data_IF_364696515618
#
_entry.id   IF_364696515618
#
_cell.length_a   1.000
_cell.length_b   1.000
_cell.length_c   1.000
_cell.angle_alpha   90.00
_cell.angle_beta   90.00
_cell.angle_gamma   90.00
#
_symmetry.space_group_name_H-M   'P 1'
#
loop_
_entity.id
_entity.type
_entity.pdbx_description
1 polymer ?
#
# COMPACT_ATOMS: atom_id res chain seq x y z
N UNK A 1 -2.90 10.90 11.60
CA UNK A 1 -1.90 11.47 10.47
C UNK A 1 -2.63 11.71 9.05
N UNK A 2 -2.64 12.21 8.39
CA UNK A 2 -3.08 12.14 7.00
C UNK A 2 -3.01 11.27 5.86
N UNK A 3 -4.33 10.87 5.31
CA UNK A 3 -3.53 9.22 4.79
C UNK A 3 -4.36 10.11 2.79
N UNK A 4 -4.05 10.16 1.72
CA UNK A 4 -4.64 10.72 0.74
C UNK A 4 -4.40 9.72 -0.51
N UNK A 5 -5.57 9.82 -1.24
CA UNK A 5 -5.72 8.53 -2.34
C UNK A 5 -4.91 9.58 -3.49
N UNK A 6 -4.07 9.04 -4.09
CA UNK A 6 -3.50 8.99 -6.01
C UNK A 6 -3.68 8.25 -6.92
N UNK A 7 -3.71 8.89 -8.06
CA UNK A 7 -3.32 8.25 -9.20
C UNK A 7 -2.28 7.53 -9.65
N UNK A 8 -1.77 6.71 -9.55
CA UNK A 8 -0.46 6.03 -9.89
C UNK A 8 -0.46 5.07 -10.68
N UNK A 9 0.33 5.12 -11.57
CA UNK A 9 0.72 4.12 -12.68
C UNK A 9 1.08 3.08 -12.17
N UNK A 10 0.52 1.47 -12.60
CA UNK A 10 1.23 0.69 -12.34
C UNK A 10 1.52 -0.23 -13.27
N UNK A 11 3.10 -0.84 -13.66
CA UNK A 11 3.94 -1.62 -14.55
C UNK A 11 3.65 -3.04 -13.68
N UNK A 12 3.52 -4.05 -15.21
CA UNK A 12 2.74 -4.93 -15.06
C UNK A 12 4.55 -5.93 -14.93
N UNK A 13 5.45 -6.16 -14.09
CA UNK A 13 6.43 -7.32 -13.93
C UNK A 13 6.31 -8.55 -14.81
N UNK A 14 7.47 -8.49 -15.98
CA UNK A 14 7.99 -9.83 -16.20
C UNK A 14 7.03 -10.71 -17.28
N UNK A 15 7.21 -10.41 -18.57
CA UNK A 15 7.46 -11.54 -19.80
C UNK A 15 6.31 -11.08 -20.53
N UNK A 16 5.20 -10.02 -20.65
CA UNK A 16 4.44 -10.17 -21.34
C UNK A 16 3.61 -8.86 -22.41
N UNK A 17 4.26 -8.05 -21.48
CA UNK A 17 3.65 -6.67 -21.82
C UNK A 17 4.12 -4.89 -21.50
N UNK A 18 5.47 -4.92 -21.67
CA UNK A 18 6.06 -3.37 -20.95
C UNK A 18 5.29 -2.75 -21.65
N UNK A 19 4.80 -1.56 -20.37
CA UNK A 19 3.97 -0.20 -21.40
C UNK A 19 2.38 0.01 -20.76
N UNK A 20 1.69 -0.97 -20.94
CA UNK A 20 0.92 -0.37 -20.27
C UNK A 20 0.20 -0.10 -18.70
N UNK A 21 -0.27 0.99 -18.68
CA UNK A 21 -0.56 1.95 -17.98
C UNK A 21 -1.83 1.18 -17.24
N UNK A 22 -2.20 0.66 -16.44
CA UNK A 22 -3.50 0.30 -16.18
C UNK A 22 -3.76 1.15 -14.83
N UNK A 23 -5.20 2.46 -14.82
CA UNK A 23 -5.40 2.81 -13.92
C UNK A 23 -5.51 1.84 -12.65
N UNK A 24 -4.61 2.25 -11.84
CA UNK A 24 -5.04 1.87 -9.99
C UNK A 24 -5.40 2.44 -9.19
N UNK A 25 -6.15 2.19 -8.60
CA UNK A 25 -6.77 3.34 -6.99
C UNK A 25 -5.16 2.77 -5.99
N UNK A 26 -4.37 3.57 -5.50
CA UNK A 26 -3.19 3.60 -4.57
C UNK A 26 -3.54 4.35 -3.80
N UNK A 27 -2.97 3.60 -2.16
CA UNK A 27 -3.49 4.28 -1.46
C UNK A 27 -1.74 4.64 -0.85
N UNK A 28 -1.61 6.06 -0.45
CA UNK A 28 0.00 6.51 -0.52
C UNK A 28 -0.35 6.71 1.44
N UNK A 29 1.00 6.36 1.72
CA UNK A 29 1.29 6.67 3.30
C UNK A 29 2.59 6.70 3.19
N UNK A 30 3.06 7.75 4.41
CA UNK A 30 4.79 7.76 4.40
C UNK A 30 5.08 6.48 4.95
N UNK A 31 6.46 6.83 4.07
CA UNK A 31 7.35 5.29 3.98
C UNK A 31 7.58 4.82 5.28
N UNK A 32 7.52 5.29 6.49
CA UNK A 32 7.69 4.82 8.01
C UNK A 32 6.95 3.86 7.90
N UNK A 33 5.62 3.23 7.06
CA UNK A 33 4.23 2.56 7.25
C UNK A 33 4.86 1.19 6.88
N UNK A 34 5.74 0.70 6.18
CA UNK A 34 6.09 0.10 4.86
C UNK A 34 6.99 -0.92 5.90
N UNK A 35 7.72 -0.96 6.88
CA UNK A 35 8.26 -2.00 8.01
C UNK A 35 7.10 -2.25 8.85
N UNK A 36 6.22 -1.58 9.67
CA UNK A 36 5.52 -2.00 10.62
C UNK A 36 4.03 -2.76 9.84
N UNK A 37 3.92 -2.70 8.64
CA UNK A 37 2.79 -3.16 7.37
C UNK A 37 2.99 -4.58 7.78
N UNK A 38 4.65 -4.87 6.94
CA UNK A 38 4.86 -5.80 6.69
C UNK A 38 5.21 -7.19 7.85
N UNK A 39 5.56 -6.12 9.30
CA UNK A 39 5.60 -6.57 10.54
C UNK A 39 4.64 -7.37 10.80
N UNK A 40 3.62 -6.60 10.68
CA UNK A 40 1.97 -6.25 11.73
C UNK A 40 1.17 -8.26 11.14
N UNK A 41 0.25 -8.48 12.32
CA UNK A 41 -0.44 -9.55 12.18
C UNK A 41 -0.88 -9.88 10.95
N UNK A 42 -1.40 -9.30 10.11
CA UNK A 42 -1.31 -9.22 8.73
C UNK A 42 -0.60 -8.36 7.75
N UNK A 43 0.50 -9.29 7.04
CA UNK A 43 1.50 -8.60 6.40
C UNK A 43 1.18 -8.12 5.30
N UNK A 44 1.08 -6.76 5.39
CA UNK A 44 0.89 -6.20 3.98
C UNK A 44 2.15 -5.90 3.40
N UNK A 45 2.09 -5.77 1.96
CA UNK A 45 3.01 -5.12 1.65
C UNK A 45 2.98 -4.04 0.23
N UNK A 46 3.64 -3.09 0.32
CA UNK A 46 3.24 -1.78 -0.17
C UNK A 46 4.68 -2.07 -1.46
N UNK A 47 4.52 -1.38 -2.32
CA UNK A 47 5.98 -0.41 -2.89
C UNK A 47 5.94 0.49 -2.31
N UNK A 48 7.58 0.84 -2.15
CA UNK A 48 8.44 2.15 -1.86
C UNK A 48 8.84 3.50 -2.72
N UNK A 49 7.99 4.34 -2.82
CA UNK A 49 8.62 5.56 -4.00
C UNK A 49 7.93 6.82 -3.27
N UNK A 50 9.13 7.96 -3.26
CA UNK A 50 9.14 9.04 -3.18
C UNK A 50 8.82 9.20 -1.91
N UNK A 51 9.11 8.78 -0.75
CA UNK A 51 9.19 9.31 0.66
C UNK A 51 8.02 8.40 0.80
N UNK A 52 7.12 7.75 0.01
CA UNK A 52 6.00 6.93 0.17
C UNK A 52 5.96 5.63 0.54
N UNK A 53 5.04 4.80 1.30
CA UNK A 53 4.54 3.56 1.02
C UNK A 53 2.94 3.34 -0.08
N UNK A 54 3.11 2.93 -0.79
CA UNK A 54 2.28 2.83 -2.14
C UNK A 54 1.57 1.52 -1.76
N UNK A 55 0.17 1.22 -1.57
CA UNK A 55 -0.82 0.04 -1.94
C UNK A 55 -1.40 -0.08 -2.64
N UNK A 56 -1.11 -0.40 -3.70
CA UNK A 56 -2.01 -1.08 -4.85
C UNK A 56 -3.13 -1.81 -4.71
N UNK A 57 -4.63 -1.28 -4.57
CA UNK A 57 -5.75 -1.53 -4.10
C UNK A 57 -6.05 -2.92 -5.43
N UNK A 58 -5.78 -3.15 -6.50
CA UNK A 58 -5.74 -3.55 -7.87
C UNK A 58 -4.72 -4.82 -6.90
N UNK A 59 -4.18 -5.19 -6.18
CA UNK A 59 -3.60 -6.45 -5.86
C UNK A 59 -4.19 -6.86 -4.90
N UNK A 60 -5.44 -6.50 -4.41
CA UNK A 60 -5.86 -6.89 -2.86
C UNK A 60 -7.53 -6.93 -3.28
N UNK A 61 -8.00 -8.03 -3.14
CA UNK A 61 -8.68 -9.04 -3.46
C UNK A 61 -9.78 -8.11 -2.52
N UNK A 62 -11.17 -7.25 -2.97
CA UNK A 62 -12.17 -6.78 -2.53
C UNK A 62 -12.63 -7.11 -1.50
N UNK A 63 -13.02 -8.63 -0.35
CA UNK A 63 -13.21 -9.10 0.58
C UNK A 63 -11.98 -8.43 1.36
N UNK A 64 -11.17 -8.03 1.31
CA UNK A 64 -9.79 -8.13 1.90
C UNK A 64 -9.26 -6.99 2.39
N UNK A 65 -10.72 -5.71 2.10
CA UNK A 65 -10.54 -4.28 2.23
C UNK A 65 -10.23 -3.65 3.82
N UNK A 66 -11.73 -4.78 4.81
CA UNK A 66 -11.20 -4.36 5.97
C UNK A 66 -10.04 -4.81 6.45
N UNK A 67 -9.48 -6.07 6.32
CA UNK A 67 -8.26 -6.62 6.65
C UNK A 67 -7.08 -5.37 6.39
N UNK A 68 -7.35 -5.06 5.25
CA UNK A 68 -5.79 -3.98 4.81
C UNK A 68 -6.54 -2.70 5.72
N UNK A 69 -7.87 -2.38 5.79
CA UNK A 69 -7.70 -1.02 6.79
C UNK A 69 -7.24 -1.11 8.35
N UNK A 70 -7.81 -3.01 8.37
CA UNK A 70 -7.11 -2.72 9.91
C UNK A 70 -5.42 -2.93 10.63
N UNK A 71 -4.79 -3.59 9.30
CA UNK A 71 -3.84 -3.23 9.21
C UNK A 71 -2.97 -2.10 8.99
N UNK A 72 -3.74 -1.28 8.52
CA UNK A 72 -2.70 0.29 7.99
C UNK A 72 -3.55 1.10 9.43
N UNK A 73 -4.91 0.77 10.27
CA UNK A 73 -4.81 1.28 11.30
C UNK A 73 -3.72 0.83 12.63
N UNK A 74 -3.49 -0.30 12.55
CA UNK A 74 -2.58 -1.34 13.77
C UNK A 74 -1.02 -0.40 13.50
N UNK A 75 -0.82 -0.61 12.08
CA UNK A 75 0.28 0.34 12.10
C UNK A 75 0.84 1.52 11.90
N UNK A 76 -0.52 2.76 12.27
CA UNK A 76 -0.81 4.21 12.64
C UNK A 76 -0.37 4.20 14.00
N UNK A 77 -0.70 3.11 14.82
CA UNK A 77 -0.93 2.94 16.61
C UNK A 77 0.33 2.83 17.13
N UNK A 78 1.36 1.74 16.31
CA UNK A 78 2.43 1.38 16.23
C UNK A 78 3.39 2.87 16.64
N UNK A 79 3.24 3.53 14.79
CA UNK A 79 4.09 4.82 14.76
C UNK A 79 3.78 6.20 15.60
N UNK A 80 2.32 6.05 16.54
CA UNK A 80 2.32 6.71 17.54
C UNK A 80 2.62 7.00 18.64
N UNK A 81 3.00 5.53 19.17
CA UNK A 81 3.91 4.92 20.19
C UNK A 81 5.00 5.79 20.17
N UNK A 82 5.24 6.14 21.42
CA UNK A 82 6.49 7.15 21.78
C UNK A 82 7.80 5.89 21.70
#
# INVERSE_FOLDING_TARGET
MPARVVDSPAVVGGGGAPGMVLPSAVVALPEAFAAPLRQGPTPVVGRTADGSCLLDLRTVPAPADAELAAAVRLAAEGLARP
#
